data_IF_808416139798
#
_entry.id   IF_808416139798
#
_cell.length_a   1.000
_cell.length_b   1.000
_cell.length_c   1.000
_cell.angle_alpha   90.00
_cell.angle_beta   90.00
_cell.angle_gamma   90.00
#
_symmetry.space_group_name_H-M   'P 1'
#
loop_
_entity.id
_entity.type
_entity.pdbx_description
1 polymer ?
#
# COMPACT_ATOMS: atom_id res chain seq x y z
N UNK A 1 -15.39 -11.61 23.40
CA UNK A 1 -16.73 -12.18 22.76
C UNK A 1 -16.98 -11.99 21.49
N UNK A 2 -16.87 -11.14 20.77
CA UNK A 2 -17.33 -10.67 19.26
C UNK A 2 -16.48 -11.29 18.06
N UNK A 3 -15.40 -11.50 18.68
CA UNK A 3 -14.21 -12.49 17.49
C UNK A 3 -14.32 -13.63 17.38
N UNK A 4 -14.89 -14.21 18.35
CA UNK A 4 -15.17 -15.84 18.24
C UNK A 4 -16.16 -16.14 17.09
N UNK A 5 -17.57 -15.46 17.65
CA UNK A 5 -18.26 -15.57 16.50
C UNK A 5 -18.13 -15.05 15.02
N UNK A 6 -17.42 -14.57 15.05
CA UNK A 6 -16.50 -13.87 13.71
C UNK A 6 -16.37 -14.88 12.90
N UNK A 7 -15.25 -15.76 13.50
CA UNK A 7 -14.95 -17.01 12.86
C UNK A 7 -15.44 -17.84 12.66
N UNK A 8 -16.36 -18.84 13.46
CA UNK A 8 -17.47 -19.80 13.32
C UNK A 8 -18.00 -19.21 11.72
N UNK A 9 -18.27 -18.19 11.55
CA UNK A 9 -19.01 -17.86 10.44
C UNK A 9 -18.54 -17.50 9.18
N UNK A 10 -17.06 -17.66 9.16
CA UNK A 10 -16.45 -17.68 8.07
C UNK A 10 -16.13 -19.01 7.86
N UNK A 11 -15.75 -20.05 8.99
CA UNK A 11 -15.48 -20.85 8.67
C UNK A 11 -16.62 -22.12 7.85
N UNK A 12 -17.94 -21.40 8.10
CA UNK A 12 -18.79 -22.43 7.72
C UNK A 12 -19.26 -21.85 6.31
N UNK A 13 -18.48 -20.57 6.28
CA UNK A 13 -18.65 -20.10 4.69
C UNK A 13 -19.81 -19.00 4.67
N UNK A 14 -20.69 -18.56 5.55
CA UNK A 14 -21.91 -17.77 6.05
C UNK A 14 -21.34 -16.43 5.84
N UNK A 15 -19.79 -16.39 6.60
CA UNK A 15 -19.61 -14.77 6.13
C UNK A 15 -18.02 -15.02 5.22
N UNK A 16 -18.66 -14.19 4.49
CA UNK A 16 -17.32 -13.73 3.42
C UNK A 16 -16.45 -12.40 3.80
N UNK A 17 -15.63 -12.98 3.99
CA UNK A 17 -14.75 -11.19 4.35
C UNK A 17 -14.82 -10.80 3.56
N UNK A 18 -15.14 -8.99 3.60
CA UNK A 18 -15.17 -8.00 2.45
C UNK A 18 -13.42 -8.21 1.71
N UNK A 19 -13.18 -9.12 1.58
CA UNK A 19 -11.99 -9.47 1.26
C UNK A 19 -11.40 -8.48 0.13
N UNK A 20 -10.30 -7.77 0.36
CA UNK A 20 -9.58 -7.03 -0.65
C UNK A 20 -9.55 -5.39 -0.76
N UNK A 21 -10.43 -4.98 0.43
CA UNK A 21 -10.10 -3.27 0.64
C UNK A 21 -8.73 -3.17 1.67
N UNK A 22 -7.81 -2.97 0.87
CA UNK A 22 -6.69 -2.56 1.56
C UNK A 22 -7.23 -1.33 2.87
N UNK A 23 -6.72 -1.41 4.13
CA UNK A 23 -6.89 -0.14 5.03
C UNK A 23 -6.42 1.25 3.81
N UNK A 24 -6.66 2.29 4.61
CA UNK A 24 -6.54 4.13 3.92
C UNK A 24 -5.17 3.73 4.83
N UNK A 25 -4.15 4.32 4.02
CA UNK A 25 -2.84 4.88 4.64
C UNK A 25 -2.66 5.99 5.52
N UNK A 26 -2.34 5.96 6.74
CA UNK A 26 -2.70 7.36 7.84
C UNK A 26 -2.11 8.55 7.01
N UNK A 27 -2.60 9.47 7.61
CA UNK A 27 -2.30 10.73 6.50
C UNK A 27 -0.52 11.13 7.43
N UNK A 28 -0.13 10.61 8.74
CA UNK A 28 1.18 11.05 8.84
C UNK A 28 2.23 10.48 8.11
N UNK A 29 1.90 8.79 7.83
CA UNK A 29 2.56 8.06 7.18
C UNK A 29 2.77 8.83 5.57
N UNK A 30 1.74 9.06 4.99
CA UNK A 30 2.01 9.78 3.39
C UNK A 30 2.46 11.17 4.09
N UNK A 31 2.10 12.20 4.58
CA UNK A 31 2.90 12.91 4.90
C UNK A 31 4.60 12.82 4.77
N UNK A 32 4.96 11.81 5.77
CA UNK A 32 6.43 11.75 6.06
C UNK A 32 7.07 10.98 4.51
N UNK A 33 6.54 9.78 4.25
CA UNK A 33 7.00 9.94 2.63
C UNK A 33 7.15 10.49 1.62
N UNK A 34 6.41 11.59 1.32
CA UNK A 34 6.20 12.64 0.65
C UNK A 34 7.13 13.75 1.05
N UNK A 35 7.88 13.79 2.22
CA UNK A 35 8.79 14.85 2.86
C UNK A 35 10.01 13.77 2.35
N UNK A 36 9.98 12.69 3.03
CA UNK A 36 11.94 11.93 2.74
C UNK A 36 11.44 11.82 1.24
N UNK A 37 10.67 11.82 0.55
CA UNK A 37 11.16 11.73 -1.20
C UNK A 37 10.73 13.40 -2.22
N UNK A 38 11.16 14.33 -0.98
CA UNK A 38 11.02 15.27 -1.38
C UNK A 38 9.74 15.68 -2.37
N UNK A 39 8.87 15.43 -2.42
CA UNK A 39 8.04 15.67 -3.14
C UNK A 39 8.03 15.25 -4.83
N UNK A 40 8.84 13.90 -5.08
CA UNK A 40 9.58 13.55 -5.91
C UNK A 40 9.70 12.06 -6.22
N UNK A 41 9.32 11.54 -7.80
CA UNK A 41 9.24 10.65 -8.15
C UNK A 41 11.03 10.06 -7.45
N UNK A 42 10.79 8.69 -6.83
CA UNK A 42 12.46 8.09 -6.22
C UNK A 42 13.15 7.76 -7.54
N UNK A 43 12.71 7.37 -8.87
CA UNK A 43 13.29 6.63 -9.51
C UNK A 43 13.71 7.49 -10.35
N UNK A 44 13.14 8.59 -11.21
CA UNK A 44 13.35 9.68 -11.63
C UNK A 44 13.06 11.36 -11.65
N UNK A 45 12.80 11.71 -10.21
CA UNK A 45 13.15 12.94 -10.04
C UNK A 45 11.59 13.68 -10.58
N UNK A 46 10.55 13.26 -11.26
CA UNK A 46 9.44 13.67 -11.68
C UNK A 46 8.54 14.47 -10.23
N UNK A 47 7.73 15.24 -10.88
CA UNK A 47 6.94 15.80 -9.88
C UNK A 47 5.88 15.80 -9.78
N UNK A 48 5.25 14.82 -11.04
CA UNK A 48 3.82 15.21 -11.55
C UNK A 48 3.56 13.74 -11.55
N UNK A 49 1.86 13.59 -11.37
CA UNK A 49 1.36 12.54 -10.98
C UNK A 49 1.82 11.26 -10.23
N UNK A 50 2.17 11.57 -9.00
CA UNK A 50 3.08 11.06 -8.26
C UNK A 50 1.96 10.20 -7.47
N UNK A 51 2.20 8.47 -7.37
CA UNK A 51 1.80 7.85 -6.79
C UNK A 51 2.41 7.18 -5.07
N UNK A 52 1.43 7.07 -4.01
CA UNK A 52 2.17 6.25 -3.18
C UNK A 52 2.63 4.96 -3.74
N UNK A 53 3.65 4.10 -3.81
CA UNK A 53 3.86 2.82 -4.12
C UNK A 53 4.40 2.27 -3.34
N UNK A 54 4.28 0.67 -2.67
CA UNK A 54 5.09 -0.43 -1.69
C UNK A 54 6.14 -0.81 -2.94
N UNK A 55 7.36 -0.69 -2.12
CA UNK A 55 8.96 -1.16 -3.10
C UNK A 55 8.60 -2.46 -2.58
N UNK A 56 7.99 -3.27 -1.40
CA UNK A 56 7.83 -4.97 -1.69
C UNK A 56 6.28 -4.79 -1.69
N UNK A 57 5.88 -5.12 -2.66
CA UNK A 57 4.76 -4.97 -3.30
C UNK A 57 3.50 -5.88 -2.36
N UNK A 58 1.91 -4.98 -2.10
CA UNK A 58 1.33 -5.55 -0.67
C UNK A 58 1.29 -7.12 -1.33
N UNK A 59 0.96 -7.57 -2.95
CA UNK A 59 0.46 -8.63 -3.21
C UNK A 59 1.57 -9.52 -3.00
N UNK A 60 2.69 -9.59 -1.96
CA UNK A 60 3.72 -10.05 -1.58
C UNK A 60 4.05 -9.78 -0.32
N UNK A 61 3.20 -9.28 0.52
CA UNK A 61 2.90 -9.12 1.46
C UNK A 61 3.75 -8.00 2.05
N UNK A 62 3.74 -7.16 1.52
CA UNK A 62 4.79 -6.00 2.05
C UNK A 62 4.14 -5.08 3.18
N UNK A 63 4.87 -4.61 3.76
CA UNK A 63 3.74 -3.43 4.98
C UNK A 63 3.32 -2.37 4.38
N UNK A 64 2.39 -1.81 4.80
CA UNK A 64 2.08 -0.21 4.67
C UNK A 64 2.87 0.59 5.71
N UNK A 65 3.74 1.02 5.76
CA UNK A 65 4.76 1.62 6.48
C UNK A 65 5.30 2.77 5.88
N UNK A 66 6.03 3.71 6.53
CA UNK A 66 6.93 4.88 6.01
C UNK A 66 8.28 4.07 5.40
N UNK A 67 8.62 2.62 5.69
CA UNK A 67 9.84 2.17 5.17
C UNK A 67 9.65 1.89 3.86
N UNK A 68 8.13 1.20 3.51
CA UNK A 68 8.30 0.49 2.51
C UNK A 68 7.49 1.24 1.26
N UNK A 69 6.63 2.43 1.76
CA UNK A 69 6.36 3.32 0.78
C UNK A 69 7.43 4.39 -0.08
N UNK A 70 6.77 4.65 -0.92
CA UNK A 70 8.17 5.45 -1.84
C UNK A 70 6.98 6.22 -2.79
N UNK A 71 7.36 7.74 -3.36
CA UNK A 71 6.81 7.78 -4.52
C UNK A 71 7.30 7.73 -5.67
N UNK A 72 6.14 7.25 -6.55
CA UNK A 72 6.63 6.62 -7.94
C UNK A 72 5.77 7.53 -8.93
N UNK A 73 6.20 8.30 -9.72
CA UNK A 73 5.46 9.12 -10.75
C UNK A 73 4.42 7.67 -11.65
N UNK A 74 3.46 8.07 -12.44
CA UNK A 74 2.72 6.90 -13.32
C UNK A 74 3.30 6.01 -14.22
N UNK A 75 4.14 6.78 -14.18
CA UNK A 75 5.16 5.84 -15.75
C UNK A 75 6.42 4.94 -14.99
N UNK A 76 6.87 5.21 -13.65
CA UNK A 76 8.01 4.17 -12.91
C UNK A 76 7.18 3.92 -12.35
N UNK A 77 6.15 3.77 -11.98
CA UNK A 77 5.08 3.31 -10.90
C UNK A 77 4.47 1.98 -11.80
N UNK A 78 4.04 2.59 -13.03
CA UNK A 78 3.59 1.00 -14.52
C UNK A 78 4.48 -0.02 -14.50
N UNK A 79 5.92 1.01 -14.90
CA UNK A 79 7.25 0.06 -14.86
C UNK A 79 7.95 -1.08 -14.04
N UNK A 80 7.39 -0.28 -12.69
CA UNK A 80 7.60 -1.32 -11.31
C UNK A 80 6.26 -2.56 -11.56
N UNK A 81 5.35 -1.74 -11.71
CA UNK A 81 4.06 -3.15 -11.29
C UNK A 81 4.18 -3.69 -10.51
N UNK A 82 4.15 -5.29 -9.98
CA UNK A 82 4.23 -6.07 -8.93
C UNK A 82 5.78 -6.55 -8.68
N UNK A 83 6.83 -5.80 -9.04
CA UNK A 83 8.24 -6.21 -8.82
C UNK A 83 8.61 -5.50 -7.69
N UNK A 84 9.80 -5.62 -7.03
CA UNK A 84 10.18 -5.28 -6.33
C UNK A 84 11.14 -4.41 -6.19
N UNK A 85 11.41 -3.14 -6.06
CA UNK A 85 12.35 -1.89 -6.22
C UNK A 85 11.81 -0.61 -5.22
#
# INVERSE_FOLDING_TARGET
>A
MEKIITQELINEGTLFPEANKRPPIPKEVVDTVWNRDTGKCVYCGSTENLHLDHIIPFSKGGATNVENLQLLCQKCNLEKSNKIG
#
